data_IF_793120265811
#
_entry.id   IF_793120265811
#
_cell.length_a   1.000
_cell.length_b   1.000
_cell.length_c   1.000
_cell.angle_alpha   90.00
_cell.angle_beta   90.00
_cell.angle_gamma   90.00
#
_symmetry.space_group_name_H-M   'P 1'
#
loop_
_entity.id
_entity.type
_entity.pdbx_description
1 polymer ?
#
# COMPACT_ATOMS: atom_id res chain seq x y z
N UNK A 1 23.82 38.89 -1.52
CA UNK A 1 22.73 39.42 -1.97
C UNK A 1 21.33 39.05 -1.90
N UNK A 2 20.44 39.59 -1.87
CA UNK A 2 19.41 38.59 -2.03
C UNK A 2 19.06 38.23 -3.51
N UNK A 3 19.33 36.74 -3.92
CA UNK A 3 19.08 35.87 -4.76
C UNK A 3 17.14 35.80 -4.76
N UNK A 4 16.98 36.16 -6.33
CA UNK A 4 15.53 35.91 -6.69
C UNK A 4 15.35 34.56 -6.63
N UNK A 5 16.29 33.64 -7.83
CA UNK A 5 16.35 32.15 -7.95
C UNK A 5 17.05 31.16 -6.99
N UNK A 6 16.31 30.85 -5.97
CA UNK A 6 16.87 29.38 -5.61
C UNK A 6 16.01 28.04 -5.27
N UNK A 7 16.74 27.18 -6.22
CA UNK A 7 16.29 26.07 -6.50
C UNK A 7 15.96 25.19 -5.23
N UNK A 8 16.69 25.12 -3.72
CA UNK A 8 16.26 24.89 -2.69
C UNK A 8 15.26 24.96 -2.05
N UNK A 9 14.97 26.87 -2.26
CA UNK A 9 13.17 27.22 -1.77
C UNK A 9 12.13 27.01 -2.67
N UNK A 10 12.53 26.73 -3.84
CA UNK A 10 11.57 26.39 -4.73
C UNK A 10 10.76 24.75 -4.74
N UNK A 11 12.15 23.73 -4.46
CA UNK A 11 11.49 22.71 -3.98
C UNK A 11 11.07 22.62 -2.41
N UNK A 12 11.66 23.27 -1.55
CA UNK A 12 10.66 23.17 0.10
C UNK A 12 9.64 23.73 0.12
N UNK A 13 9.18 24.87 -0.83
CA UNK A 13 7.79 24.71 -1.03
C UNK A 13 6.69 24.18 -1.95
N UNK A 14 7.33 23.34 -2.96
CA UNK A 14 6.64 22.76 -3.92
C UNK A 14 6.44 21.18 -2.79
N UNK A 15 7.59 20.45 -2.06
CA UNK A 15 7.21 19.75 -1.00
C UNK A 15 6.62 20.09 0.28
N UNK A 16 6.55 21.04 0.78
CA UNK A 16 5.07 21.44 1.61
C UNK A 16 3.64 21.36 1.24
N UNK A 17 3.68 21.89 -0.59
CA UNK A 17 2.27 22.05 -0.97
C UNK A 17 2.04 20.00 -0.82
N UNK A 18 3.16 19.25 -1.60
CA UNK A 18 2.69 17.90 -1.42
C UNK A 18 2.68 17.28 0.24
N UNK A 19 3.47 17.17 1.00
CA UNK A 19 2.60 17.13 2.36
C UNK A 19 1.69 17.48 2.85
N UNK A 20 1.04 18.56 2.80
CA UNK A 20 -0.27 19.18 3.59
C UNK A 20 -1.35 19.09 2.77
N UNK A 21 -0.65 18.10 1.32
CA UNK A 21 -2.26 17.72 0.48
C UNK A 21 -2.54 16.49 0.87
N UNK A 22 -4.22 17.06 1.19
CA UNK A 22 -5.26 15.99 1.71
C UNK A 22 -5.91 15.34 0.32
N UNK A 23 -5.52 13.83 0.32
CA UNK A 23 -5.60 13.39 -0.66
C UNK A 23 -6.59 12.66 -0.46
N UNK A 24 -7.81 12.33 0.30
CA UNK A 24 -8.86 12.25 0.31
C UNK A 24 -9.02 10.43 0.59
N UNK A 25 -10.14 9.87 1.14
CA UNK A 25 -10.28 8.57 1.18
C UNK A 25 -10.73 8.25 -0.26
N UNK A 26 -10.00 6.66 -0.73
CA UNK A 26 -10.91 6.25 -2.03
C UNK A 26 -11.22 4.87 -1.47
N UNK A 27 -12.47 4.58 -1.89
CA UNK A 27 -12.78 3.37 -1.47
C UNK A 27 -13.33 2.32 -3.13
N UNK A 28 -12.42 1.85 -2.90
CA UNK A 28 -12.47 0.47 -3.95
C UNK A 28 -13.80 -0.45 -3.57
N UNK A 29 -14.22 -1.22 -4.71
CA UNK A 29 -14.86 -2.80 -4.69
C UNK A 29 -14.26 -3.42 -3.16
N UNK A 30 -12.90 -3.52 -3.76
CA UNK A 30 -12.12 -4.31 -2.65
C UNK A 30 -11.85 -4.49 -1.23
N UNK A 31 -11.72 -2.83 -1.14
CA UNK A 31 -11.96 -2.09 0.42
C UNK A 31 -13.31 -2.26 1.05
N UNK A 32 -14.17 -1.88 0.03
CA UNK A 32 -15.45 -2.24 0.91
C UNK A 32 -15.98 -3.26 1.22
N UNK A 33 -15.65 -4.01 0.50
CA UNK A 33 -15.67 -6.03 1.02
C UNK A 33 -14.78 -6.13 2.01
N UNK A 34 -13.57 -5.52 1.69
CA UNK A 34 -12.55 -5.79 3.30
C UNK A 34 -13.67 -5.34 4.55
N UNK A 35 -14.26 -3.91 4.82
CA UNK A 35 -14.79 -3.03 5.37
C UNK A 35 -15.56 -4.27 5.49
N UNK A 36 -17.03 -4.63 4.71
CA UNK A 36 -18.03 -5.06 5.25
C UNK A 36 -17.79 -6.41 5.99
N UNK A 37 -16.97 -7.20 5.59
CA UNK A 37 -17.07 -8.64 5.77
C UNK A 37 -16.36 -7.84 7.98
N UNK A 38 -14.94 -7.27 7.81
CA UNK A 38 -14.77 -6.98 9.30
C UNK A 38 -16.03 -6.16 9.84
N UNK A 39 -17.43 -5.79 9.35
CA UNK A 39 -18.42 -4.72 10.06
C UNK A 39 -18.98 -6.32 10.19
N UNK A 40 -19.49 -7.48 9.51
CA UNK A 40 -19.99 -8.02 9.81
C UNK A 40 -19.59 -9.53 10.87
N UNK A 41 -18.76 -9.26 11.01
CA UNK A 41 -17.23 -9.56 12.06
C UNK A 41 -17.82 -9.02 13.64
N UNK A 42 -18.13 -7.42 13.50
CA UNK A 42 -18.02 -6.78 14.69
C UNK A 42 -16.82 -5.90 14.97
N UNK A 43 -16.01 -6.11 14.06
CA UNK A 43 -14.45 -5.58 14.38
C UNK A 43 -14.41 -4.20 13.38
N UNK A 44 -15.22 -3.45 12.80
CA UNK A 44 -15.51 -2.32 12.42
C UNK A 44 -16.83 -1.86 12.04
N UNK A 45 -17.14 -0.48 11.81
CA UNK A 45 -18.65 0.12 11.72
C UNK A 45 -18.92 -0.33 10.51
N UNK A 46 -20.23 -0.51 10.24
CA UNK A 46 -21.14 -0.52 9.11
C UNK A 46 -20.58 0.25 8.05
N UNK A 47 -20.88 -0.03 6.93
CA UNK A 47 -20.31 1.18 5.60
C UNK A 47 -21.48 1.69 5.51
N UNK A 48 -22.34 1.78 6.25
CA UNK A 48 -23.93 2.91 6.32
C UNK A 48 -23.47 3.90 7.11
N UNK A 49 -22.79 3.68 8.04
CA UNK A 49 -22.13 4.61 8.92
C UNK A 49 -20.39 5.24 8.20
N UNK A 50 -20.92 5.60 7.22
CA UNK A 50 -19.43 6.05 6.59
C UNK A 50 -18.70 6.81 7.33
N UNK A 51 -19.35 7.87 8.37
CA UNK A 51 -18.33 8.68 8.94
C UNK A 51 -17.58 7.83 9.73
N UNK A 52 -18.42 6.81 10.93
CA UNK A 52 -17.35 6.05 11.74
C UNK A 52 -16.19 5.25 11.15
N UNK A 53 -16.70 4.99 9.79
CA UNK A 53 -15.58 4.04 9.26
C UNK A 53 -14.25 4.60 9.02
N UNK A 54 -14.89 6.14 8.44
CA UNK A 54 -13.28 7.02 7.90
C UNK A 54 -12.44 6.80 9.27
N UNK A 55 -13.37 7.97 10.09
CA UNK A 55 -12.45 8.16 11.36
C UNK A 55 -11.70 6.66 12.02
N UNK A 56 -12.31 5.51 11.83
CA UNK A 56 -11.44 4.23 12.16
C UNK A 56 -10.48 4.07 11.01
N UNK A 57 -10.49 4.42 9.49
CA UNK A 57 -9.46 4.03 8.66
C UNK A 57 -8.34 5.25 9.21
N UNK A 58 -8.53 7.00 9.69
CA UNK A 58 -8.04 7.61 9.72
C UNK A 58 -6.90 7.68 10.81
N UNK A 59 -7.76 7.12 11.84
CA UNK A 59 -6.65 7.02 12.99
C UNK A 59 -5.87 5.56 13.49
N UNK A 60 -6.05 4.56 11.95
CA UNK A 60 -4.79 3.41 11.97
C UNK A 60 -4.04 3.46 10.58
N UNK A 61 -2.60 4.25 10.49
CA UNK A 61 -1.95 4.22 9.71
C UNK A 61 -1.74 3.35 8.66
N UNK A 62 -1.59 1.59 9.33
CA UNK A 62 -2.38 0.65 8.29
C UNK A 62 -3.13 0.59 6.99
N UNK A 63 -4.34 0.86 7.92
CA UNK A 63 -5.70 0.66 7.39
C UNK A 63 -5.63 2.42 6.28
N UNK A 64 -5.35 3.28 6.99
CA UNK A 64 -5.25 4.68 5.84
C UNK A 64 -4.42 4.23 4.58
N UNK A 65 -3.66 3.48 4.50
CA UNK A 65 -2.59 3.18 4.01
C UNK A 65 -3.14 2.27 2.32
N UNK A 66 -4.48 1.40 2.53
CA UNK A 66 -4.73 0.98 1.68
C UNK A 66 -6.14 1.58 1.31
N UNK A 67 -6.44 3.13 1.80
CA UNK A 67 -7.46 3.98 1.18
C UNK A 67 -6.80 5.16 0.49
N UNK A 68 -5.62 5.36 0.30
CA UNK A 68 -4.59 6.44 0.19
C UNK A 68 -4.06 6.07 -0.69
N UNK A 69 -3.88 7.02 -2.04
CA UNK A 69 -2.00 6.60 -2.72
C UNK A 69 -1.32 7.25 -1.61
N UNK A 70 -0.24 6.70 -1.22
CA UNK A 70 0.84 6.97 -0.42
C UNK A 70 1.81 7.81 -1.30
N UNK A 71 2.32 9.51 -0.12
CA UNK A 71 3.37 9.63 -0.75
C UNK A 71 4.63 9.99 0.18
N UNK A 72 5.59 9.70 0.17
CA UNK A 72 6.69 9.92 0.92
C UNK A 72 8.06 10.08 -0.06
N UNK A 73 8.33 11.27 0.84
CA UNK A 73 9.85 11.47 0.57
C UNK A 73 10.79 11.13 1.14
N UNK A 74 11.59 10.45 0.09
CA UNK A 74 12.66 9.30 0.37
C UNK A 74 14.56 9.61 0.64
N UNK A 75 14.25 10.49 -0.50
CA UNK A 75 15.54 11.36 -0.81
C UNK A 75 15.27 12.93 -0.82
N UNK A 76 16.12 13.22 -0.15
CA UNK A 76 16.48 14.86 -0.73
C UNK A 76 17.84 15.65 -0.88
N UNK A 77 18.26 16.26 -2.39
CA UNK A 77 19.33 16.89 -2.66
C UNK A 77 19.66 17.96 -2.94
N UNK A 78 20.05 19.12 -2.41
CA UNK A 78 20.11 20.44 -2.36
C UNK A 78 21.46 20.80 -2.03
N UNK A 79 22.55 21.36 -2.50
CA UNK A 79 23.73 22.73 -2.33
C UNK A 79 24.69 21.17 -1.69
N UNK A 80 25.91 22.19 -2.37
CA UNK A 80 27.19 21.38 -2.04
C UNK A 80 27.92 22.23 -1.05
N UNK A 81 27.96 23.64 -0.95
CA UNK A 81 28.46 24.39 -0.01
C UNK A 81 27.80 25.76 0.93
N UNK A 82 27.66 25.73 1.99
CA UNK A 82 27.19 26.30 2.87
C UNK A 82 26.90 27.95 2.37
N UNK A 83 27.55 28.37 1.46
CA UNK A 83 27.28 30.02 0.93
C UNK A 83 27.29 30.01 -0.24
N UNK A 84 26.71 29.30 -0.87
CA UNK A 84 26.99 28.71 -2.28
C UNK A 84 25.13 28.42 -2.47
N UNK A 85 24.17 29.39 -3.52
CA UNK A 85 23.24 29.31 -3.77
C UNK A 85 23.03 27.83 -4.81
N UNK A 86 22.49 26.34 -4.51
CA UNK A 86 22.37 25.53 -5.62
C UNK A 86 21.48 26.13 -6.85
N UNK A 87 22.45 25.62 -7.65
CA UNK A 87 21.82 25.66 -9.15
C UNK A 87 20.34 24.52 -9.70
N UNK A 88 20.64 23.89 -8.97
CA UNK A 88 19.73 22.47 -9.12
C UNK A 88 19.60 21.60 -7.36
N UNK A 89 18.44 21.44 -7.61
CA UNK A 89 17.51 20.19 -6.05
C UNK A 89 16.95 20.07 -6.71
N UNK A 90 16.83 18.55 -5.81
CA UNK A 90 16.10 17.56 -6.01
C UNK A 90 15.50 16.71 -5.01
N UNK A 91 14.31 15.97 -5.25
CA UNK A 91 13.59 15.08 -4.21
C UNK A 91 13.22 13.77 -4.94
N UNK A 92 13.14 13.01 -4.07
CA UNK A 92 12.72 11.64 -4.71
C UNK A 92 11.72 11.11 -3.95
N UNK A 93 10.56 10.62 -4.07
CA UNK A 93 8.85 10.33 -3.56
C UNK A 93 8.49 9.21 -3.80
N UNK A 94 8.59 8.34 -3.04
CA UNK A 94 7.73 6.87 -3.69
C UNK A 94 6.69 6.82 -2.94
N UNK A 95 5.49 7.18 -4.01
CA UNK A 95 4.21 7.09 -4.23
C UNK A 95 3.20 5.55 -4.56
N UNK A 96 2.69 5.00 -3.89
CA UNK A 96 2.06 3.73 -3.60
C UNK A 96 0.88 3.85 -4.19
N UNK A 97 0.24 3.91 -4.91
CA UNK A 97 -0.87 3.68 -5.98
C UNK A 97 -1.83 2.70 -5.69
N UNK A 98 -3.09 3.14 -5.15
CA UNK A 98 -3.97 2.06 -5.19
C UNK A 98 -4.30 1.38 -6.34
N UNK A 99 -4.74 -0.02 -6.22
CA UNK A 99 -5.22 -1.02 -8.06
C UNK A 99 -6.02 -0.28 -8.11
N UNK A 100 -5.81 0.03 -9.57
CA UNK A 100 -6.85 0.47 -10.51
C UNK A 100 -6.53 2.53 -10.95
N UNK A 101 -5.52 2.64 -10.43
CA UNK A 101 -5.47 4.25 -10.28
C UNK A 101 -3.91 4.30 -11.61
N UNK A 102 -4.17 4.97 -12.63
CA UNK A 102 -3.22 5.53 -13.52
C UNK A 102 -2.36 5.93 -13.10
N UNK A 103 -1.01 5.76 -13.61
CA UNK A 103 0.35 6.34 -13.02
C UNK A 103 0.13 8.30 -13.45
N UNK A 104 -0.09 7.99 -14.68
CA UNK A 104 -0.13 9.28 -15.59
C UNK A 104 -1.21 10.40 -14.75
N UNK A 105 -2.36 10.24 -14.76
CA UNK A 105 -3.45 10.69 -13.69
C UNK A 105 -2.80 11.26 -12.57
N UNK A 106 -2.21 10.03 -12.01
CA UNK A 106 -1.28 10.44 -10.82
C UNK A 106 -0.44 11.77 -10.45
N UNK A 107 0.91 11.37 -11.70
CA UNK A 107 2.11 12.03 -12.08
C UNK A 107 1.17 13.96 -12.29
N UNK A 108 0.32 13.76 -13.03
CA UNK A 108 -0.68 14.88 -13.21
C UNK A 108 -1.23 15.65 -12.30
N UNK A 109 -2.10 14.94 -11.04
CA UNK A 109 -2.45 15.13 -10.06
C UNK A 109 -1.09 15.86 -8.92
N UNK A 110 -0.36 15.31 -9.24
CA UNK A 110 1.36 15.77 -8.04
C UNK A 110 1.36 17.14 -9.13
N UNK A 111 1.63 17.12 -10.34
CA UNK A 111 1.88 18.80 -11.09
C UNK A 111 1.11 19.90 -10.72
N UNK A 112 -0.55 19.32 -10.59
CA UNK A 112 -1.08 19.92 -10.41
C UNK A 112 -1.36 21.07 -8.78
N UNK A 113 -1.08 19.86 -7.96
CA UNK A 113 -0.65 20.13 -6.56
C UNK A 113 0.68 20.75 -6.45
N UNK A 114 1.21 20.77 -6.62
CA UNK A 114 2.84 21.90 -6.76
C UNK A 114 2.61 23.00 -7.20
N UNK A 115 1.93 23.19 -8.69
CA UNK A 115 1.34 24.56 -8.77
C UNK A 115 2.83 25.27 -9.45
N UNK A 116 4.03 25.06 -9.87
CA UNK A 116 5.04 25.51 -9.76
C UNK A 116 6.20 25.00 -11.25
N UNK A 117 5.93 26.08 -12.21
CA UNK A 117 6.61 24.96 -13.53
C UNK A 117 8.18 25.46 -13.41
N UNK A 118 8.46 26.00 -12.06
CA UNK A 118 10.03 25.97 -12.16
C UNK A 118 10.59 24.38 -11.66
N UNK A 119 9.12 23.56 -11.60
CA UNK A 119 9.65 22.27 -10.77
C UNK A 119 9.17 20.83 -12.28
N UNK A 120 10.28 20.30 -12.23
CA UNK A 120 10.17 19.45 -13.27
C UNK A 120 9.67 17.83 -12.44
N UNK A 121 8.29 16.93 -12.83
CA UNK A 121 7.93 16.00 -12.22
C UNK A 121 8.15 14.88 -13.10
N UNK A 122 8.91 13.68 -12.92
CA UNK A 122 9.49 13.01 -13.54
C UNK A 122 9.39 11.47 -12.86
N UNK A 123 9.26 10.17 -13.59
CA UNK A 123 9.07 9.05 -12.99
C UNK A 123 10.90 9.03 -12.55
N UNK A 124 11.31 9.10 -11.49
CA UNK A 124 12.67 8.14 -11.29
C UNK A 124 12.94 6.89 -11.78
N UNK A 125 12.13 5.83 -11.89
CA UNK A 125 12.41 4.73 -12.77
C UNK A 125 11.09 3.91 -13.56
N UNK A 126 11.07 4.10 -14.69
CA UNK A 126 10.40 3.75 -15.57
C UNK A 126 9.40 2.32 -15.80
N UNK A 127 10.47 1.53 -14.95
CA UNK A 127 9.81 -0.15 -15.26
C UNK A 127 9.27 -0.29 -13.99
N UNK A 128 8.67 0.69 -13.00
CA UNK A 128 8.08 -0.03 -12.38
C UNK A 128 6.11 -0.01 -13.27
N UNK A 129 5.44 -1.25 -13.11
CA UNK A 129 4.60 -2.02 -13.69
C UNK A 129 3.22 -1.03 -13.25
N UNK A 130 1.94 -0.77 -13.91
CA UNK A 130 0.99 -0.46 -13.58
C UNK A 130 0.48 -1.20 -12.05
N UNK A 131 -0.57 -0.70 -11.43
CA UNK A 131 -1.03 -1.00 -9.99
C UNK A 131 -2.14 -1.92 -10.61
N UNK A 132 -1.64 -3.09 -10.19
CA UNK A 132 -2.76 -4.24 -10.73
C UNK A 132 -3.74 -4.78 -9.92
N UNK A 133 -4.86 -5.06 -10.35
CA UNK A 133 -6.05 -5.04 -9.86
C UNK A 133 -6.14 -6.66 -9.91
N UNK A 134 -6.72 -7.54 -8.85
CA UNK A 134 -7.33 -9.04 -8.79
C UNK A 134 -8.53 -9.22 -8.45
N UNK A 135 -9.07 -9.66 -9.08
CA UNK A 135 -10.71 -9.91 -8.92
C UNK A 135 -10.29 -10.77 -7.54
N UNK A 136 -11.08 -10.74 -5.98
CA UNK A 136 -10.81 -11.55 -4.79
C UNK A 136 -11.68 -12.50 -4.96
N UNK A 137 -13.28 -12.25 -5.76
CA UNK A 137 -14.20 -13.69 -5.49
C UNK A 137 -13.71 -14.55 -6.59
N UNK A 138 -12.98 -15.54 -6.38
CA UNK A 138 -12.35 -16.09 -7.30
C UNK A 138 -13.03 -17.62 -6.38
N UNK A 139 -12.18 -18.41 -7.16
CA UNK A 139 -12.29 -19.99 -6.63
C UNK A 139 -11.25 -20.37 -5.35
N UNK A 140 -9.70 -20.18 -5.97
CA UNK A 140 -8.50 -19.81 -4.97
C UNK A 140 -9.12 -18.89 -3.59
N UNK A 141 -9.81 -17.75 -3.60
CA UNK A 141 -9.74 -17.12 -1.88
C UNK A 141 -11.03 -17.86 -1.68
N UNK A 142 -11.99 -18.48 -2.48
CA UNK A 142 -13.25 -19.27 -1.40
C UNK A 142 -12.23 -20.52 -1.06
N UNK A 143 -11.54 -20.99 -1.51
CA UNK A 143 -10.73 -21.97 -1.18
C UNK A 143 -9.49 -21.93 0.03
N UNK A 144 -9.13 -20.76 0.01
CA UNK A 144 -8.25 -20.36 1.42
C UNK A 144 -9.59 -20.20 2.45
N UNK A 145 -10.34 -19.19 2.17
CA UNK A 145 -11.67 -18.83 2.84
C UNK A 145 -12.33 -20.17 3.76
N UNK A 146 -12.68 -21.48 3.02
CA UNK A 146 -12.88 -23.04 3.25
C UNK A 146 -11.81 -23.17 4.34
N UNK A 147 -10.59 -23.58 3.63
CA UNK A 147 -9.96 -23.99 4.34
C UNK A 147 -9.12 -23.37 5.64
N UNK A 148 -9.05 -22.43 5.54
CA UNK A 148 -9.18 -20.67 7.42
C UNK A 148 -9.80 -21.94 7.94
N UNK A 149 -10.96 -21.42 7.61
CA UNK A 149 -12.23 -21.72 8.51
C UNK A 149 -12.12 -23.43 9.23
N UNK A 150 -11.93 -23.99 8.31
CA UNK A 150 -12.31 -25.52 9.01
C UNK A 150 -10.88 -25.61 10.45
N UNK A 151 -9.88 -24.59 9.95
CA UNK A 151 -9.22 -24.62 10.56
C UNK A 151 -8.78 -24.13 12.09
N UNK A 152 -9.90 -22.91 11.73
CA UNK A 152 -9.45 -21.44 13.07
C UNK A 152 -11.04 -21.28 12.69
N UNK A 153 -12.01 -21.61 13.51
CA UNK A 153 -13.70 -21.51 13.41
C UNK A 153 -13.45 -19.39 13.82
N UNK A 154 -13.05 -19.30 14.32
CA UNK A 154 -13.00 -17.48 15.02
C UNK A 154 -12.30 -17.00 13.77
N UNK A 155 -11.55 -17.26 12.88
CA UNK A 155 -10.76 -16.87 11.68
C UNK A 155 -11.67 -16.07 10.91
N UNK A 156 -11.65 -14.80 10.44
CA UNK A 156 -12.00 -14.13 9.49
C UNK A 156 -11.04 -13.49 8.20
N UNK A 157 -11.64 -14.09 6.90
CA UNK A 157 -10.91 -13.95 5.89
C UNK A 157 -11.33 -12.99 4.89
N UNK A 158 -10.43 -11.78 4.89
CA UNK A 158 -10.87 -10.61 4.38
C UNK A 158 -9.97 -10.44 3.08
N UNK A 159 -10.76 -10.17 1.97
CA UNK A 159 -9.86 -9.63 1.01
C UNK A 159 -9.19 -8.25 0.91
N UNK A 160 -7.74 -8.26 1.37
CA UNK A 160 -6.83 -7.09 1.89
C UNK A 160 -6.03 -6.75 0.96
N UNK A 161 -5.27 -5.35 0.82
CA UNK A 161 -4.35 -5.35 0.04
C UNK A 161 -3.23 -5.31 0.99
N UNK A 162 -2.24 -5.68 -0.19
CA UNK A 162 -0.91 -5.58 0.76
C UNK A 162 -0.06 -4.01 0.31
N UNK A 163 0.14 -3.13 1.24
CA UNK A 163 0.66 -2.26 1.50
C UNK A 163 2.12 -1.88 1.10
N UNK A 164 2.92 -3.26 0.47
CA UNK A 164 3.93 -3.69 -0.25
C UNK A 164 4.26 -4.16 -1.44
N UNK A 165 5.49 -4.09 -2.21
CA UNK A 165 5.35 -4.71 -3.63
C UNK A 165 5.96 -6.13 -3.33
N UNK A 166 4.90 -7.29 -3.86
CA UNK A 166 4.88 -8.28 -4.24
C UNK A 166 5.59 -9.22 -5.85
N UNK A 167 6.09 -10.07 -5.81
CA UNK A 167 5.93 -10.83 -7.21
C UNK A 167 4.92 -10.90 -7.84
N UNK A 168 3.89 -11.54 -7.03
CA UNK A 168 2.55 -11.15 -7.84
C UNK A 168 1.96 -10.34 -8.77
N UNK A 169 2.88 -9.41 -8.83
CA UNK A 169 2.21 -8.32 -9.77
C UNK A 169 3.10 -8.86 -11.71
N UNK A 170 3.74 -9.49 -11.38
CA UNK A 170 4.42 -10.63 -12.88
C UNK A 170 3.10 -11.31 -13.31
N UNK A 171 2.35 -12.22 -12.23
CA UNK A 171 1.49 -12.86 -12.51
C UNK A 171 0.00 -12.40 -12.60
N UNK A 172 -0.33 -11.36 -12.01
CA UNK A 172 -1.03 -10.73 -12.26
C UNK A 172 -1.24 -9.96 -13.91
N UNK A 173 0.20 -9.19 -14.06
CA UNK A 173 -0.01 -8.68 -15.44
C UNK A 173 -0.38 -9.62 -16.74
N UNK A 174 0.03 -10.94 -16.05
CA UNK A 174 -0.70 -12.25 -17.47
C UNK A 174 -1.98 -12.61 -17.32
N UNK A 175 -2.58 -11.96 -16.05
CA UNK A 175 -4.07 -12.56 -15.94
C UNK A 175 -4.17 -14.15 -14.33
N UNK A 176 -3.25 -13.90 -14.12
CA UNK A 176 -3.49 -14.97 -13.36
C UNK A 176 -3.89 -14.42 -11.89
N UNK A 177 -4.84 -15.22 -11.20
CA UNK A 177 -5.15 -14.30 -10.37
C UNK A 177 -3.96 -15.19 -9.03
N UNK A 178 -3.19 -13.90 -8.55
CA UNK A 178 -2.23 -14.18 -7.25
C UNK A 178 -2.53 -13.41 -5.67
N UNK A 179 -2.61 -13.80 -4.94
CA UNK A 179 -2.85 -13.04 -3.58
C UNK A 179 -1.63 -13.33 -3.03
N UNK A 180 -1.16 -12.04 -2.07
CA UNK A 180 -0.22 -12.04 -0.60
C UNK A 180 -0.96 -12.92 0.16
N UNK A 181 -1.25 -14.48 0.87
CA UNK A 181 -1.46 -15.10 1.99
C UNK A 181 -0.38 -15.25 2.45
N UNK A 182 -0.25 -15.21 3.76
CA UNK A 182 0.73 -15.26 4.99
C UNK A 182 -0.43 -16.34 5.81
N UNK A 183 0.09 -17.48 5.75
CA UNK A 183 -0.71 -18.71 6.71
C UNK A 183 -0.32 -18.84 8.00
N UNK A 184 0.32 -17.70 8.98
CA UNK A 184 0.33 -17.68 10.09
C UNK A 184 -0.32 -16.69 11.31
N UNK A 185 0.03 -17.26 12.16
CA UNK A 185 -0.75 -16.24 13.08
C UNK A 185 0.32 -15.66 13.90
N UNK A 186 0.84 -13.88 13.03
CA UNK A 186 2.11 -13.76 13.73
C UNK A 186 1.32 -12.68 14.81
N UNK A 187 2.55 -13.22 15.91
CA UNK A 187 2.07 -12.03 16.91
C UNK A 187 3.01 -10.80 16.69
N UNK A 188 2.91 -9.94 17.23
CA UNK A 188 3.69 -8.57 17.24
C UNK A 188 4.71 -8.58 17.29
N UNK A 189 5.60 -9.14 17.49
CA UNK A 189 7.04 -9.48 18.02
C UNK A 189 7.39 -9.65 16.47
N UNK A 190 6.85 -11.01 16.00
CA UNK A 190 7.32 -11.46 14.32
C UNK A 190 6.89 -10.53 13.39
N UNK A 191 6.06 -9.86 13.13
CA UNK A 191 5.70 -8.60 12.88
C UNK A 191 6.50 -7.70 12.51
N UNK A 192 6.69 -7.24 13.60
CA UNK A 192 8.13 -6.10 14.00
C UNK A 192 9.84 -6.49 13.57
N UNK A 193 9.57 -7.98 13.01
CA UNK A 193 10.96 -8.22 12.85
C UNK A 193 10.77 -8.94 10.83
N UNK A 194 10.31 -8.28 10.59
CA UNK A 194 10.12 -8.38 9.39
C UNK A 194 11.36 -7.63 8.74
N UNK A 195 11.66 -8.16 7.78
CA UNK A 195 13.13 -7.31 7.21
C UNK A 195 14.05 -7.03 8.07
N UNK A 196 13.94 -7.48 9.51
CA UNK A 196 14.78 -7.03 10.13
C UNK A 196 16.21 -8.02 10.56
N UNK A 197 17.06 -7.48 11.84
CA UNK A 197 18.44 -8.74 11.86
C UNK A 197 17.46 -10.29 12.34
N UNK A 198 16.40 -9.78 13.50
CA UNK A 198 15.89 -10.99 13.99
C UNK A 198 14.69 -11.95 13.77
N UNK A 199 14.79 -11.39 12.61
CA UNK A 199 13.46 -12.03 11.79
C UNK A 199 13.38 -13.47 11.91
N UNK A 200 12.25 -13.76 12.76
CA UNK A 200 11.92 -15.30 12.84
C UNK A 200 10.40 -15.79 12.95
N UNK A 201 10.11 -17.46 12.62
CA UNK A 201 8.51 -17.78 12.38
C UNK A 201 8.76 -18.78 13.40
N UNK A 202 7.86 -18.93 14.35
CA UNK A 202 7.62 -20.30 15.53
C UNK A 202 7.52 -21.52 14.77
N UNK A 203 7.94 -22.28 15.18
CA UNK A 203 7.97 -23.35 14.83
C UNK A 203 6.47 -24.23 14.98
N UNK A 204 5.55 -23.44 15.18
CA UNK A 204 4.25 -23.50 15.41
C UNK A 204 3.61 -23.22 14.45
N UNK A 205 3.80 -21.64 14.18
CA UNK A 205 3.19 -21.40 12.59
C UNK A 205 3.68 -21.99 11.63
N UNK A 206 5.15 -22.61 11.20
CA UNK A 206 5.85 -22.92 10.06
C UNK A 206 4.86 -24.41 9.86
N UNK A 207 4.88 -25.29 10.83
CA UNK A 207 3.66 -26.44 11.14
C UNK A 207 2.11 -26.13 10.56
N UNK A 208 1.70 -24.85 11.53
CA UNK A 208 0.15 -24.46 10.91
C UNK A 208 0.05 -23.90 9.36
N UNK A 209 0.87 -22.95 8.71
CA UNK A 209 1.23 -23.02 7.71
C UNK A 209 1.51 -23.66 6.54
N UNK A 210 2.26 -24.75 6.49
CA UNK A 210 2.48 -26.07 5.93
C UNK A 210 1.05 -26.71 5.60
N UNK A 211 0.72 -26.81 6.89
CA UNK A 211 -0.94 -27.98 7.17
C UNK A 211 -1.49 -27.01 6.24
N UNK A 212 -2.19 -25.49 6.38
CA UNK A 212 -2.63 -24.87 5.62
C UNK A 212 -2.63 -24.58 3.94
N UNK A 213 -1.55 -24.66 3.35
CA UNK A 213 -0.89 -24.60 2.23
C UNK A 213 -0.98 -25.95 1.46
N UNK A 214 -0.59 -26.94 1.98
CA UNK A 214 -1.23 -28.47 1.57
C UNK A 214 -1.99 -28.67 1.23
N UNK A 215 -3.50 -28.32 2.16
CA UNK A 215 -4.84 -28.45 2.27
C UNK A 215 -5.51 -27.34 0.55
N UNK A 216 -4.94 -25.97 0.75
CA UNK A 216 -5.42 -25.37 -0.10
C UNK A 216 -5.00 -25.87 -1.32
N UNK A 217 -3.66 -26.22 -1.69
CA UNK A 217 -3.25 -26.97 -2.90
C UNK A 217 -3.87 -27.99 -3.33
N UNK A 218 -3.94 -29.25 -2.48
CA UNK A 218 -4.66 -29.90 -2.62
C UNK A 218 -5.94 -29.75 -3.44
N UNK A 219 -6.82 -28.80 -2.75
CA UNK A 219 -8.29 -28.47 -3.01
C UNK A 219 -8.27 -27.95 -4.73
N UNK A 220 -7.16 -27.10 -4.72
CA UNK A 220 -6.90 -26.84 -6.18
C UNK A 220 -6.74 -27.56 -7.48
N UNK A 221 -6.34 -28.45 -6.97
CA UNK A 221 -5.25 -29.34 -8.23
C UNK A 221 -6.49 -31.02 -8.17
N UNK A 222 -7.53 -30.91 -7.11
CA UNK A 222 -8.10 -32.03 -7.03
C UNK A 222 -9.39 -32.08 -7.68
#
# INVERSE_FOLDING_TARGET
MPHYENSAVYLVQALNRLVDWDRGLTFTPDTEAYVARLAEAGLMPPLSDRAAVEERIKNSPELLAMFINTLNLTMLDAGIKANVIPAKSEAVIDCRLLPGQAKDEWMDRVREQIADERITVELYSPDQGEPARVDWDTELFRTINAVVKESMEDAIVVPGMTIGGTDNRFLRERGIPAYGFIPCLLSPEERRGFHGNNEFLTIENLNMGCGLMYEIVRRMVT
#
